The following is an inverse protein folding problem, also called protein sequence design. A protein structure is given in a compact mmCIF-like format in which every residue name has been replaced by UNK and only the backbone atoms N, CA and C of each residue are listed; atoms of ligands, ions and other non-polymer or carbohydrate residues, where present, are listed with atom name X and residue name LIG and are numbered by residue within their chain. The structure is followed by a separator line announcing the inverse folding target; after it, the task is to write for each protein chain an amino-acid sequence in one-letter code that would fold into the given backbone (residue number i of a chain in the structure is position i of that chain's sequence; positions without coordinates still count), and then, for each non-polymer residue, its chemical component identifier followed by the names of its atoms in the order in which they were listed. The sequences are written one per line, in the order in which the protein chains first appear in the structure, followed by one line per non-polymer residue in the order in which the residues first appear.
data_IF_767773735951
#
_entry.id   IF_767773735951
#
_cell.length_a   1.000
_cell.length_b   1.000
_cell.length_c   1.000
_cell.angle_alpha   90.00
_cell.angle_beta   90.00
_cell.angle_gamma   90.00
#
_symmetry.space_group_name_H-M   'P 1'
#
loop_
_entity.id
_entity.type
_entity.pdbx_description
1 polymer ?
#
# COMPACT_ATOMS: atom_id res chain seq x y z
N UNK A 1 -4.94 9.80 21.97
CA UNK A 1 -4.15 8.56 21.32
C UNK A 1 -5.22 7.14 21.81
N UNK A 2 -5.63 6.42 20.87
CA UNK A 2 -6.19 5.37 21.45
C UNK A 2 -5.22 4.15 21.97
N UNK A 3 -5.69 3.31 22.94
CA UNK A 3 -5.06 2.34 23.34
C UNK A 3 -4.03 1.74 22.60
N UNK A 4 -4.06 1.35 21.27
CA UNK A 4 -3.43 0.65 20.74
C UNK A 4 -2.38 1.56 20.22
N UNK A 5 -2.65 2.31 19.45
CA UNK A 5 -1.21 3.50 18.72
C UNK A 5 -0.93 3.97 20.08
N UNK A 6 -0.75 3.94 21.51
CA UNK A 6 -0.05 4.44 22.24
C UNK A 6 0.88 3.53 22.66
N UNK A 7 0.43 1.97 23.06
CA UNK A 7 0.96 1.01 23.11
C UNK A 7 2.27 1.07 22.13
N UNK A 8 1.84 1.30 20.63
CA UNK A 8 2.99 1.09 19.45
C UNK A 8 3.88 1.91 19.50
N UNK A 9 3.27 3.35 19.77
CA UNK A 9 4.44 4.50 20.47
C UNK A 9 5.67 3.86 21.58
N UNK A 10 4.71 3.93 22.85
CA UNK A 10 5.60 3.38 23.86
C UNK A 10 6.43 2.40 23.54
N UNK A 11 6.34 1.44 22.60
CA UNK A 11 6.84 0.52 22.39
C UNK A 11 8.33 0.53 21.21
N UNK A 12 7.97 1.90 20.41
CA UNK A 12 8.85 2.21 19.45
C UNK A 12 9.85 2.83 20.10
N UNK A 13 9.27 3.62 21.37
CA UNK A 13 10.03 4.86 22.04
C UNK A 13 11.19 3.84 23.32
N UNK A 14 11.27 2.86 23.34
CA UNK A 14 12.08 1.78 23.90
C UNK A 14 13.02 1.44 22.80
N UNK A 15 12.86 1.72 21.90
CA UNK A 15 13.71 1.49 21.04
C UNK A 15 15.23 1.34 21.41
N UNK A 16 16.23 1.08 20.59
CA UNK A 16 17.68 1.73 20.15
C UNK A 16 17.47 3.37 19.14
N UNK A 17 17.95 4.36 19.25
CA UNK A 17 18.00 5.76 18.97
C UNK A 17 18.11 5.89 17.34
N UNK A 18 18.49 4.34 16.84
CA UNK A 18 18.97 4.38 15.71
C UNK A 18 17.84 3.82 14.71
N UNK A 19 17.41 2.77 15.59
CA UNK A 19 16.03 2.31 15.27
C UNK A 19 14.72 2.92 15.50
N UNK A 20 14.44 3.82 16.45
CA UNK A 20 13.43 4.56 16.38
C UNK A 20 13.48 5.59 15.54
N UNK A 21 14.15 6.25 14.71
CA UNK A 21 14.66 6.86 13.39
C UNK A 21 13.99 6.23 12.17
N UNK A 22 14.78 4.85 12.17
CA UNK A 22 14.09 3.97 11.08
C UNK A 22 12.47 3.68 11.28
N UNK A 23 12.24 3.37 12.41
CA UNK A 23 10.86 3.52 12.51
C UNK A 23 10.05 4.88 12.02
N UNK A 24 10.52 5.80 12.85
CA UNK A 24 9.53 6.89 12.16
C UNK A 24 9.60 7.43 11.26
N UNK A 25 10.62 7.33 10.00
CA UNK A 25 10.88 7.47 8.79
C UNK A 25 9.86 6.65 8.17
N UNK A 26 9.93 5.26 8.62
CA UNK A 26 8.81 4.34 7.76
C UNK A 26 7.43 4.49 7.82
N UNK A 27 7.29 5.11 9.08
CA UNK A 27 5.92 5.30 9.48
C UNK A 27 5.26 6.99 8.90
N UNK A 28 6.12 7.69 8.60
CA UNK A 28 5.90 8.63 8.07
C UNK A 28 5.81 8.56 6.39
N UNK A 29 6.42 7.54 5.56
CA UNK A 29 6.53 7.11 4.98
C UNK A 29 5.03 6.79 4.23
N UNK A 30 4.85 5.87 4.88
CA UNK A 30 3.39 4.76 4.99
C UNK A 30 2.42 5.88 4.89
N UNK A 31 2.25 6.78 6.04
CA UNK A 31 1.08 7.82 6.00
C UNK A 31 0.77 8.77 5.10
N UNK A 32 2.21 9.02 4.13
CA UNK A 32 2.12 10.05 3.09
C UNK A 32 2.05 9.20 2.03
N UNK A 33 2.23 8.27 1.73
CA UNK A 33 1.14 6.89 1.11
C UNK A 33 0.23 6.54 0.40
N UNK A 34 -0.32 6.82 1.87
CA UNK A 34 -2.21 6.10 2.32
C UNK A 34 -2.68 7.24 1.80
N UNK A 35 -2.02 8.71 1.86
CA UNK A 35 -2.27 9.84 2.11
C UNK A 35 -2.83 10.21 0.05
N UNK A 36 -1.59 10.20 -0.46
CA UNK A 36 -1.19 10.09 -2.31
C UNK A 36 -2.22 9.33 -2.64
N UNK A 37 -2.37 8.05 -2.08
CA UNK A 37 -3.74 6.79 -2.60
C UNK A 37 -4.87 7.56 -2.23
N UNK A 38 -5.45 7.49 -1.61
CA UNK A 38 -6.55 8.36 -0.96
C UNK A 38 -7.28 9.69 -1.84
N UNK A 39 -6.09 10.60 -1.90
CA UNK A 39 -6.17 11.64 -2.86
C UNK A 39 -6.45 11.16 -4.80
N UNK A 40 -5.40 10.36 -4.87
CA UNK A 40 -5.63 9.72 -6.58
C UNK A 40 -7.18 8.92 -6.88
N UNK A 41 -7.45 8.10 -5.55
CA UNK A 41 -8.80 7.38 -5.72
C UNK A 41 -9.90 8.31 -5.73
N UNK A 42 -9.94 8.89 -4.74
CA UNK A 42 -10.84 10.20 -5.25
C UNK A 42 -10.96 11.07 -6.00
N UNK A 43 -10.20 11.04 -7.40
CA UNK A 43 -10.25 11.50 -8.25
C UNK A 43 -11.70 10.50 -9.50
N UNK A 44 -12.55 10.90 -9.92
CA UNK A 44 -12.63 10.35 -10.80
C UNK A 44 -12.38 9.58 -12.14
N UNK A 45 -11.64 10.28 -12.89
CA UNK A 45 -10.46 10.13 -13.41
C UNK A 45 -9.94 8.60 -12.92
N UNK A 46 -9.50 8.28 -11.85
CA UNK A 46 -9.09 6.92 -11.59
C UNK A 46 -10.11 6.01 -11.41
N UNK A 47 -11.34 6.15 -11.76
CA UNK A 47 -12.53 4.92 -11.91
C UNK A 47 -12.41 4.69 -13.69
N UNK A 48 -12.03 5.77 -14.19
CA UNK A 48 -11.91 5.07 -15.90
C UNK A 48 -10.64 4.44 -15.84
N UNK A 49 -9.79 4.78 -15.21
CA UNK A 49 -8.66 4.00 -15.39
C UNK A 49 -8.46 2.94 -14.88
N UNK A 50 -9.13 2.40 -13.79
CA UNK A 50 -9.33 1.40 -13.37
C UNK A 50 -10.26 0.20 -14.13
N UNK A 51 -11.41 0.87 -15.04
CA UNK A 51 -11.71 -0.07 -15.40
C UNK A 51 -11.56 -0.53 -17.19
N UNK A 52 -10.54 0.33 -17.30
CA UNK A 52 -9.62 -0.11 -18.46
C UNK A 52 -8.42 -0.89 -18.31
N UNK A 53 -8.13 -0.72 -17.15
CA UNK A 53 -6.80 -1.73 -16.55
C UNK A 53 -7.25 -3.69 -16.40
N UNK A 54 -8.61 -2.91 -15.29
CA UNK A 54 -9.84 -4.68 -15.49
C UNK A 54 -10.27 -5.33 -17.27
N UNK A 55 -10.69 -4.42 -18.01
CA UNK A 55 -10.99 -4.83 -19.01
C UNK A 55 -9.70 -5.26 -19.86
N UNK A 56 -8.36 -4.31 -20.05
CA UNK A 56 -7.18 -5.34 -20.24
C UNK A 56 -6.90 -6.41 -19.95
N UNK A 57 -6.61 -6.83 -18.69
CA UNK A 57 -6.46 -8.17 -17.77
C UNK A 57 -7.43 -9.07 -18.27
N UNK A 58 -8.64 -8.51 -18.29
CA UNK A 58 -9.91 -9.46 -18.91
C UNK A 58 -9.16 -10.07 -19.96
N UNK A 59 -9.36 -9.12 -21.15
CA UNK A 59 -8.75 -9.66 -22.50
C UNK A 59 -7.94 -10.08 -22.83
N UNK A 60 -6.68 -9.76 -21.90
CA UNK A 60 -5.17 -10.36 -22.05
C UNK A 60 -5.74 -12.00 -21.41
N UNK A 61 -6.40 -12.18 -20.20
CA UNK A 61 -7.29 -13.89 -20.00
C UNK A 61 -7.57 -14.66 -20.94
N UNK A 62 -8.55 -13.88 -21.81
CA UNK A 62 -9.21 -14.70 -22.78
C UNK A 62 -8.52 -14.79 -23.94
N UNK A 63 -7.58 -14.19 -24.24
CA UNK A 63 -6.33 -14.14 -25.08
C UNK A 63 -5.27 -15.40 -24.81
N UNK A 64 -5.31 -16.21 -23.36
CA UNK A 64 -4.38 -16.92 -23.15
C UNK A 64 -3.15 -16.16 -22.59
N UNK A 65 -3.16 -14.84 -22.66
CA UNK A 65 -1.92 -14.21 -22.50
C UNK A 65 -1.01 -13.90 -20.93
N UNK A 66 -2.66 -14.82 -20.16
CA UNK A 66 -2.56 -14.64 -18.39
C UNK A 66 -1.87 -16.16 -18.60
N UNK A 67 -1.06 -16.37 -17.19
CA UNK A 67 -0.56 -17.33 -16.60
C UNK A 67 -1.25 -17.11 -15.45
N UNK A 68 -1.09 -18.36 -14.75
CA UNK A 68 -1.38 -18.91 -13.35
C UNK A 68 -0.46 -18.17 -12.28
N UNK A 69 -0.79 -17.55 -11.05
CA UNK A 69 0.01 -16.62 -10.30
C UNK A 69 0.94 -18.22 -9.49
N UNK A 70 1.71 -18.09 -9.19
CA UNK A 70 2.94 -19.06 -8.41
C UNK A 70 3.18 -18.17 -7.34
N UNK A 71 2.71 -17.94 -5.95
CA UNK A 71 3.27 -17.09 -4.79
C UNK A 71 4.63 -17.32 -4.65
N UNK A 72 5.33 -18.56 -4.63
CA UNK A 72 6.84 -19.03 -4.42
C UNK A 72 7.75 -18.58 -5.78
N UNK A 73 7.66 -18.09 -6.76
CA UNK A 73 8.10 -17.65 -7.58
C UNK A 73 7.75 -16.14 -8.10
N UNK A 74 7.34 -15.25 -6.92
CA UNK A 74 7.40 -14.03 -6.65
C UNK A 74 8.58 -13.52 -6.40
#
# INVERSE_FOLDING_TARGET
MNDLLQRAFERAAALPSDEQERFARFLLAELESERQWAEIFSRPESEDLLDRLANEALSDHKAGRSTLLDPEDL
#
